data_IF_655163484982
#
_entry.id   IF_655163484982
#
_cell.length_a   1.000
_cell.length_b   1.000
_cell.length_c   1.000
_cell.angle_alpha   90.00
_cell.angle_beta   90.00
_cell.angle_gamma   90.00
#
_symmetry.space_group_name_H-M   'P 1'
#
loop_
_entity.id
_entity.type
_entity.pdbx_description
1 polymer ?
#
# COMPACT_ATOMS: atom_id res chain seq x y z
N UNK A 1 15.30 -19.57 4.21
CA UNK A 1 14.25 -20.06 4.76
C UNK A 1 13.84 -19.26 6.38
N UNK A 2 13.28 -18.17 6.13
CA UNK A 2 12.68 -17.38 6.98
C UNK A 2 12.53 -18.24 8.54
N UNK A 3 12.57 -18.10 9.63
CA UNK A 3 12.48 -19.10 10.55
C UNK A 3 11.59 -18.17 11.23
N UNK A 4 10.66 -18.39 11.84
CA UNK A 4 8.94 -18.00 12.46
C UNK A 4 9.27 -18.33 13.82
N UNK A 5 9.12 -17.44 14.35
CA UNK A 5 8.83 -17.74 16.08
C UNK A 5 7.52 -18.17 16.78
N UNK A 6 7.52 -19.40 17.18
CA UNK A 6 6.58 -20.14 17.73
C UNK A 6 5.00 -18.80 18.72
N UNK A 7 6.33 -17.79 19.16
CA UNK A 7 4.84 -16.80 19.71
C UNK A 7 4.87 -15.45 18.69
N UNK A 8 5.11 -15.48 17.67
CA UNK A 8 4.82 -14.63 16.38
C UNK A 8 3.49 -14.20 16.74
N UNK A 9 3.09 -12.89 16.30
CA UNK A 9 1.70 -12.37 16.93
C UNK A 9 1.68 -11.63 15.59
N UNK A 10 2.96 -10.68 14.80
CA UNK A 10 2.33 -10.24 13.65
C UNK A 10 3.36 -10.09 12.12
N UNK A 11 2.44 -10.20 11.58
CA UNK A 11 3.13 -9.89 10.03
C UNK A 11 2.78 -8.96 9.31
N UNK A 12 3.44 -8.88 7.85
CA UNK A 12 3.10 -7.60 7.20
C UNK A 12 2.73 -8.31 6.22
N UNK A 13 1.93 -8.21 5.77
CA UNK A 13 1.09 -8.36 4.05
C UNK A 13 1.13 -7.41 2.95
N UNK A 14 1.68 -7.83 1.62
CA UNK A 14 1.56 -6.62 0.64
C UNK A 14 0.31 -6.95 -0.21
N UNK A 15 -0.59 -6.44 -0.07
CA UNK A 15 -2.29 -6.74 -0.97
C UNK A 15 -1.54 -5.78 -2.25
N UNK A 16 -1.98 -6.81 -3.02
CA UNK A 16 -2.47 -6.15 -4.24
C UNK A 16 -3.67 -5.68 -4.90
N UNK A 17 -4.06 -4.35 -5.36
CA UNK A 17 -5.19 -3.92 -5.66
C UNK A 17 -5.17 -3.49 -6.83
N UNK A 18 -6.40 -3.91 -7.80
CA UNK A 18 -6.49 -3.23 -9.12
C UNK A 18 -7.88 -2.12 -9.52
N UNK A 19 -7.43 -0.91 -10.00
CA UNK A 19 -8.20 0.30 -10.59
C UNK A 19 -8.39 0.11 -11.55
N UNK A 20 -9.64 -0.10 -12.18
CA UNK A 20 -10.15 0.39 -13.28
C UNK A 20 -11.14 1.23 -13.59
N UNK A 21 -11.25 2.07 -14.68
CA UNK A 21 -11.68 3.36 -15.12
C UNK A 21 -12.57 2.96 -16.19
N UNK A 22 -13.97 3.39 -16.49
CA UNK A 22 -14.84 3.25 -17.94
C UNK A 22 -13.56 3.78 -18.93
N UNK A 23 -13.40 3.67 -19.63
CA UNK A 23 -13.30 4.15 -21.00
C UNK A 23 -11.54 4.55 -21.20
N UNK A 24 -11.43 4.04 -20.16
CA UNK A 24 -9.57 4.65 -20.08
C UNK A 24 -8.69 2.94 -19.76
N UNK A 25 -8.07 2.76 -21.13
CA UNK A 25 -7.40 1.81 -21.56
C UNK A 25 -6.66 1.14 -20.36
N UNK A 26 -5.58 2.29 -19.43
CA UNK A 26 -4.99 2.27 -18.47
C UNK A 26 -5.21 1.82 -17.11
N UNK A 27 -4.74 0.96 -16.24
CA UNK A 27 -5.07 0.35 -14.74
C UNK A 27 -4.55 1.45 -13.80
N UNK A 28 -4.76 1.39 -12.72
CA UNK A 28 -3.84 1.80 -11.77
C UNK A 28 -3.56 0.26 -11.04
N UNK A 29 -2.37 0.31 -10.02
CA UNK A 29 -2.33 -0.57 -9.54
C UNK A 29 -2.06 -0.74 -7.94
N UNK A 30 -2.10 -0.72 -6.78
CA UNK A 30 -2.05 -0.32 -5.72
C UNK A 30 -1.67 -1.60 -5.14
N UNK A 31 -0.07 -1.06 -4.06
CA UNK A 31 0.33 -2.04 -3.37
C UNK A 31 -0.16 -1.59 -1.85
N UNK A 32 -0.98 -2.45 -1.11
CA UNK A 32 -1.44 -1.92 0.06
C UNK A 32 -0.21 -2.85 1.11
N UNK A 33 0.92 -2.17 2.14
CA UNK A 33 1.45 -3.14 2.96
C UNK A 33 0.61 -2.43 4.37
N UNK A 34 0.48 -3.80 4.61
CA UNK A 34 -0.64 -3.87 6.48
C UNK A 34 -0.18 -4.68 7.34
N UNK A 35 -0.22 -4.28 8.57
CA UNK A 35 -0.17 -4.94 9.69
C UNK A 35 -1.05 -6.29 9.80
N UNK A 36 -0.98 -7.16 9.49
CA UNK A 36 -1.66 -8.46 10.70
C UNK A 36 -1.28 -8.96 11.65
N UNK A 37 -2.41 -9.23 12.62
CA UNK A 37 -2.34 -10.01 13.76
C UNK A 37 -2.55 -11.17 13.61
N UNK A 38 -2.05 -12.73 13.79
CA UNK A 38 -2.18 -13.86 13.89
C UNK A 38 -1.59 -14.52 14.64
N UNK A 39 -1.83 -15.77 14.62
CA UNK A 39 -1.23 -17.37 15.41
C UNK A 39 -0.46 -17.68 14.93
N UNK A 40 -0.88 -17.87 13.39
CA UNK A 40 0.02 -18.73 12.63
C UNK A 40 0.02 -18.02 11.24
N UNK A 41 1.14 -18.66 10.21
CA UNK A 41 1.31 -18.11 9.25
C UNK A 41 0.41 -18.40 8.22
N UNK A 42 -0.76 -19.62 8.33
CA UNK A 42 -1.74 -20.02 7.27
C UNK A 42 -3.00 -18.61 7.71
N UNK A 43 -3.39 -18.51 9.44
CA UNK A 43 -4.23 -17.48 9.58
C UNK A 43 -3.93 -15.93 9.53
N UNK A 44 -2.52 -15.68 9.39
CA UNK A 44 -2.48 -14.50 8.64
C UNK A 44 -2.60 -14.30 7.34
N UNK A 45 -2.25 -15.48 6.66
CA UNK A 45 -2.82 -15.47 4.96
C UNK A 45 -4.24 -15.37 4.67
N UNK A 46 -4.84 -16.07 5.73
CA UNK A 46 -6.37 -16.21 5.69
C UNK A 46 -7.14 -14.81 5.60
N UNK A 47 -6.39 -14.16 7.28
CA UNK A 47 -6.31 -12.79 7.23
C UNK A 47 -6.42 -11.70 6.67
N UNK A 48 -4.79 -11.88 6.08
CA UNK A 48 -4.85 -10.87 4.69
C UNK A 48 -5.46 -11.23 2.94
N UNK A 49 -6.29 -12.36 3.03
CA UNK A 49 -6.97 -12.68 2.18
C UNK A 49 -8.38 -11.77 2.02
N UNK A 50 -8.65 -11.85 3.54
CA UNK A 50 -9.86 -11.90 3.57
C UNK A 50 -10.05 -9.63 3.99
N UNK A 51 -8.93 -9.28 3.95
CA UNK A 51 -8.73 -7.81 4.23
C UNK A 51 -8.77 -7.30 2.81
N UNK A 52 -7.86 -7.72 1.67
CA UNK A 52 -8.19 -7.62 0.20
C UNK A 52 -9.50 -7.39 -0.34
N UNK A 53 -10.07 -8.86 0.20
CA UNK A 53 -11.38 -9.01 -0.17
C UNK A 53 -12.59 -7.73 0.06
N UNK A 54 -12.55 -7.31 1.21
CA UNK A 54 -13.41 -6.73 2.03
C UNK A 54 -12.40 -4.90 1.27
N UNK A 55 -11.71 -4.92 0.76
CA UNK A 55 -11.54 -3.33 -0.07
C UNK A 55 -11.47 -3.26 -1.45
N UNK A 56 -12.53 -4.43 -1.62
CA UNK A 56 -13.06 -4.32 -3.20
C UNK A 56 -13.85 -3.29 -2.94
N UNK A 57 -14.34 -2.47 -4.35
CA UNK A 57 -15.35 -1.34 -4.31
C UNK A 57 -15.56 -1.04 -5.99
N UNK A 58 -16.87 -0.21 -6.12
CA UNK A 58 -17.04 0.05 -7.21
C UNK A 58 -18.30 1.59 -7.09
N UNK A 59 -17.77 2.64 -7.80
CA UNK A 59 -18.43 3.70 -7.31
C UNK A 59 -18.09 4.64 -8.94
N UNK A 60 -19.32 5.53 -8.90
CA UNK A 60 -18.96 6.60 -10.47
C UNK A 60 -18.20 7.55 -10.05
N UNK A 61 -17.04 8.35 -10.49
CA UNK A 61 -16.40 9.36 -10.54
C UNK A 61 -16.85 10.28 -10.73
N UNK A 62 -16.56 12.08 -10.32
CA UNK A 62 -17.57 12.62 -10.71
C UNK A 62 -17.48 13.34 -12.15
N UNK A 63 -16.70 12.38 -13.28
CA UNK A 63 -16.94 12.09 -14.33
C UNK A 63 -18.32 11.07 -15.22
N UNK A 64 -19.12 10.82 -14.22
CA UNK A 64 -20.06 9.62 -14.19
C UNK A 64 -19.22 8.40 -14.95
N UNK A 65 -17.94 7.92 -14.46
CA UNK A 65 -17.27 6.79 -15.32
C UNK A 65 -17.18 5.60 -14.11
N UNK A 66 -17.30 4.48 -14.10
CA UNK A 66 -17.15 3.61 -12.90
C UNK A 66 -15.96 3.32 -12.77
N UNK A 67 -16.08 3.32 -11.32
CA UNK A 67 -14.50 3.03 -11.13
C UNK A 67 -14.46 1.25 -10.40
N UNK A 68 -13.74 0.62 -10.45
CA UNK A 68 -13.36 -0.76 -9.38
C UNK A 68 -12.30 -1.03 -9.38
N UNK A 69 -12.21 -1.40 -8.09
CA UNK A 69 -11.12 -1.60 -7.59
C UNK A 69 -10.90 -3.05 -7.01
N UNK A 70 -10.54 -4.02 -7.94
CA UNK A 70 -10.26 -5.48 -7.49
C UNK A 70 -9.27 -5.83 -6.59
N UNK A 71 -9.36 -6.91 -5.64
CA UNK A 71 -8.25 -7.75 -5.48
C UNK A 71 -7.42 -8.88 -6.22
N UNK A 72 -6.78 -8.67 -6.03
CA UNK A 72 -5.82 -8.99 -6.91
C UNK A 72 -4.88 -10.53 -6.16
N UNK A 73 -4.75 -10.45 -5.42
CA UNK A 73 -3.37 -11.33 -4.22
C UNK A 73 -2.63 -10.51 -3.63
N UNK A 74 -2.07 -11.53 -2.63
CA UNK A 74 -0.65 -11.45 -2.11
C UNK A 74 0.25 -11.03 -3.27
N UNK A 75 1.01 -10.05 -2.65
CA UNK A 75 2.70 -9.81 -3.53
C UNK A 75 3.54 -10.94 -2.36
N UNK A 76 3.04 -10.62 -1.39
CA UNK A 76 4.28 -10.90 0.12
C UNK A 76 3.56 -11.20 1.23
N UNK A 77 4.04 -12.07 2.04
CA UNK A 77 3.57 -12.59 3.44
C UNK A 77 4.89 -12.74 4.84
N UNK A 78 5.32 -11.72 5.29
CA UNK A 78 6.16 -11.77 6.02
C UNK A 78 6.17 -11.85 7.50
N UNK A 79 6.87 -12.09 8.53
CA UNK A 79 6.67 -12.45 9.60
C UNK A 79 7.60 -11.21 10.35
N UNK A 80 6.68 -10.55 11.54
CA UNK A 80 7.68 -9.34 12.18
C UNK A 80 7.98 -10.07 13.58
N UNK A 81 9.77 -10.09 13.56
CA UNK A 81 9.75 -10.66 14.36
C UNK A 81 10.21 -9.88 15.72
N UNK A 82 10.17 -8.55 15.91
CA UNK A 82 10.28 -7.72 17.14
C UNK A 82 9.14 -7.42 17.78
N UNK A 83 8.99 -6.92 18.60
CA UNK A 83 8.02 -6.22 19.72
C UNK A 83 7.96 -4.73 19.15
N UNK A 84 6.29 -4.61 18.91
CA UNK A 84 6.24 -3.25 18.38
C UNK A 84 6.13 -2.22 19.11
N UNK A 85 6.87 -1.76 18.78
CA UNK A 85 7.56 -0.22 19.65
C UNK A 85 8.69 0.62 19.15
N UNK A 86 8.97 1.53 19.30
CA UNK A 86 10.05 2.87 18.86
C UNK A 86 11.04 1.69 18.16
N UNK A 87 11.30 2.15 16.94
CA UNK A 87 12.80 1.11 17.08
C UNK A 87 12.83 -0.35 16.63
N UNK A 88 11.15 -0.83 16.67
CA UNK A 88 11.03 -2.42 15.93
C UNK A 88 11.38 -2.42 14.28
N UNK A 89 12.10 -3.58 13.95
CA UNK A 89 11.88 -3.55 12.74
C UNK A 89 11.05 -4.15 11.95
N UNK A 90 10.15 -3.69 11.48
CA UNK A 90 9.61 -4.52 10.40
C UNK A 90 9.25 -5.40 9.23
N UNK A 91 9.91 -4.74 8.19
CA UNK A 91 10.52 -5.73 7.10
C UNK A 91 12.26 -5.47 7.08
N UNK A 92 13.23 -6.20 6.49
CA UNK A 92 14.71 -5.53 6.44
C UNK A 92 15.11 -6.46 4.67
N UNK A 93 16.15 -5.81 4.47
CA UNK A 93 16.18 -6.48 2.93
C UNK A 93 17.72 -6.23 2.95
N UNK A 94 18.44 -7.59 1.80
CA UNK A 94 19.80 -7.95 2.02
C UNK A 94 19.99 -7.69 0.04
N UNK A 95 20.92 -7.01 0.06
CA UNK A 95 21.55 -7.34 -0.89
C UNK A 95 23.13 -7.53 -0.94
N UNK A 96 23.73 -8.53 -1.52
CA UNK A 96 25.07 -8.78 -1.60
C UNK A 96 25.51 -8.26 -2.95
N UNK A 97 26.87 -7.37 -2.62
CA UNK A 97 27.50 -7.29 -3.73
C UNK A 97 27.02 -5.67 -4.82
N UNK A 98 26.82 -4.98 -3.64
CA UNK A 98 26.13 -3.65 -4.46
C UNK A 98 27.29 -3.07 -4.14
N UNK A 99 27.98 -2.15 -5.77
CA UNK A 99 28.70 -1.21 -5.89
C UNK A 99 28.54 0.39 -5.00
N UNK A 100 29.60 0.93 -4.90
CA UNK A 100 29.60 1.91 -3.88
C UNK A 100 28.33 3.41 -4.85
N UNK A 101 28.00 2.70 -6.40
CA UNK A 101 26.91 3.75 -6.61
C UNK A 101 25.63 3.60 -6.97
N UNK A 102 25.58 2.29 -6.61
CA UNK A 102 24.37 1.75 -6.40
C UNK A 102 23.74 2.02 -5.01
N UNK A 103 24.73 1.75 -4.38
CA UNK A 103 24.42 1.97 -2.59
C UNK A 103 23.91 3.67 -2.84
N UNK A 104 24.90 4.38 -3.44
CA UNK A 104 24.28 5.77 -2.83
C UNK A 104 23.18 6.24 -3.43
N UNK A 105 22.65 5.40 -4.61
CA UNK A 105 21.23 5.64 -5.34
C UNK A 105 19.99 5.20 -4.40
N UNK A 106 20.37 3.96 -3.23
CA UNK A 106 19.50 3.89 -2.21
C UNK A 106 19.23 4.70 -1.42
N UNK A 107 19.91 5.62 -1.19
CA UNK A 107 19.69 6.60 -0.09
C UNK A 107 18.94 7.55 -0.34
N UNK A 108 17.45 8.01 -0.49
CA UNK A 108 16.86 9.01 -0.55
C UNK A 108 16.99 10.63 0.38
N UNK A 109 17.30 12.17 -0.27
CA UNK A 109 17.52 12.87 0.46
C UNK A 109 16.42 13.58 0.99
N UNK A 110 16.40 13.88 2.47
CA UNK A 110 15.87 14.28 3.39
C UNK A 110 14.47 15.08 2.53
N UNK A 111 14.81 16.02 1.54
CA UNK A 111 13.66 16.72 1.07
C UNK A 111 12.76 16.09 0.21
N UNK A 112 12.97 14.80 -0.07
CA UNK A 112 12.50 14.31 -1.00
C UNK A 112 11.64 12.31 -0.69
N UNK A 113 12.25 12.89 1.16
CA UNK A 113 11.13 11.26 1.37
C UNK A 113 10.14 12.10 1.71
N UNK A 114 9.00 10.50 1.46
CA UNK A 114 7.41 11.01 1.20
C UNK A 114 6.86 11.69 2.64
N UNK A 115 7.57 12.08 3.81
CA UNK A 115 6.98 13.00 4.63
C UNK A 115 7.46 14.53 4.66
N UNK A 116 8.46 14.69 4.12
CA UNK A 116 8.68 15.73 3.38
C UNK A 116 9.09 16.82 2.53
N UNK A 117 8.52 15.71 1.53
CA UNK A 117 8.02 16.23 -0.12
C UNK A 117 7.64 17.12 -0.34
N UNK A 118 6.93 18.11 -1.15
CA UNK A 118 6.20 19.10 -1.29
C UNK A 118 5.14 17.99 -1.91
N UNK A 119 3.76 18.72 -2.07
CA UNK A 119 2.81 17.78 -2.83
C UNK A 119 2.97 18.47 -4.26
N UNK A 120 2.94 17.49 -5.26
CA UNK A 120 2.91 17.89 -7.05
C UNK A 120 1.49 18.36 -6.79
N UNK A 121 1.56 18.72 -7.50
CA UNK A 121 0.37 19.66 -8.37
C UNK A 121 -0.36 17.91 -9.15
N UNK A 122 -1.41 17.84 -8.97
CA UNK A 122 -2.19 16.59 -9.62
C UNK A 122 -2.53 17.31 -11.46
N UNK A 123 -1.90 16.38 -12.30
CA UNK A 123 -2.81 16.70 -13.53
C UNK A 123 -3.99 16.93 -13.60
N UNK A 124 -4.99 17.69 -14.26
CA UNK A 124 -6.05 17.49 -14.18
C UNK A 124 -6.45 17.25 -15.50
N UNK A 125 -5.68 16.77 -16.37
CA UNK A 125 -5.82 15.75 -17.53
C UNK A 125 -5.82 14.34 -17.35
N UNK A 126 -5.18 14.11 -16.00
CA UNK A 126 -5.69 11.96 -15.53
C UNK A 126 -6.53 11.95 -15.00
N UNK A 127 -7.47 10.47 -15.43
CA UNK A 127 -8.52 10.07 -14.79
C UNK A 127 -8.36 10.02 -13.31
N UNK A 128 -9.18 10.91 -12.58
CA UNK A 128 -9.42 10.60 -10.98
C UNK A 128 -9.50 9.22 -10.50
N UNK A 129 -8.81 8.75 -10.20
CA UNK A 129 -7.92 7.07 -9.38
C UNK A 129 -7.99 6.91 -8.11
N UNK A 130 -8.24 8.86 -7.88
CA UNK A 130 -8.71 8.83 -6.37
C UNK A 130 -9.24 7.75 -5.11
N UNK A 131 -8.77 7.25 -4.04
CA UNK A 131 -9.54 6.85 -3.27
C UNK A 131 -10.53 7.89 -2.84
N UNK A 132 -12.36 7.41 -2.67
CA UNK A 132 -13.62 7.89 -2.10
C UNK A 132 -13.39 8.75 -0.39
N UNK A 133 -12.20 8.55 -0.14
CA UNK A 133 -12.62 8.63 1.41
C UNK A 133 -11.51 9.98 1.17
N UNK A 134 -10.64 10.23 0.52
CA UNK A 134 -9.89 11.20 -0.13
C UNK A 134 -10.29 12.29 -0.09
N UNK A 135 -11.10 12.03 -1.70
CA UNK A 135 -12.32 12.63 -2.30
C UNK A 135 -13.25 13.60 -1.22
N UNK A 136 -13.95 12.50 -0.53
CA UNK A 136 -14.48 13.31 0.44
C UNK A 136 -14.36 14.15 1.96
N UNK A 137 -13.06 13.98 2.12
CA UNK A 137 -12.23 14.62 2.85
C UNK A 137 -11.95 16.02 2.00
N UNK A 138 -11.62 15.91 0.82
CA UNK A 138 -10.95 17.07 -0.01
C UNK A 138 -11.97 18.12 -0.34
N UNK A 139 -13.38 17.53 -0.69
CA UNK A 139 -14.38 18.01 -0.77
C UNK A 139 -14.93 18.98 0.57
N UNK A 140 -14.75 18.12 2.18
CA UNK A 140 -15.42 18.93 3.11
C UNK A 140 -14.76 19.75 3.17
N UNK A 141 -13.20 20.14 2.81
CA UNK A 141 -12.34 20.95 2.97
C UNK A 141 -12.79 22.69 2.08
N UNK A 142 -13.14 22.54 0.99
CA UNK A 142 -13.47 22.99 -0.12
C UNK A 142 -14.62 23.48 0.24
N UNK A 143 -15.56 22.96 0.54
CA UNK A 143 -17.12 23.21 1.09
C UNK A 143 -17.34 24.35 2.51
N UNK A 144 -15.79 23.68 3.31
CA UNK A 144 -16.17 24.55 4.49
C UNK A 144 -15.37 25.71 4.56
N UNK A 145 -15.07 26.52 3.40
CA UNK A 145 -14.15 27.58 3.00
C UNK A 145 -15.25 29.09 3.35
#
# INVERSE_FOLDING_TARGET
MVYIPDDAKWYIAEIVMECTVEGEPRNVVHINILLVRADSPEEAFERAEALGKSDEDSYSNPQNQKVTWSYCGLRDLNVVHDELEHGAELLFEEEIGVSADNLQEMITEKSELNVFRAPTARDSSEPDYGNKEIQEEAQKLINGS
#
